data_IF_835445906723
#
_entry.id   IF_835445906723
#
_cell.length_a   1.000
_cell.length_b   1.000
_cell.length_c   1.000
_cell.angle_alpha   90.00
_cell.angle_beta   90.00
_cell.angle_gamma   90.00
#
_symmetry.space_group_name_H-M   'P 1'
#
loop_
_entity.id
_entity.type
_entity.pdbx_description
1 polymer ?
#
# COMPACT_ATOMS: atom_id res chain seq x y z
N UNK A 1 58.96 -17.85 17.52
CA UNK A 1 57.21 -18.04 18.12
C UNK A 1 56.09 -16.93 18.14
N UNK A 2 55.04 -16.94 17.07
CA UNK A 2 53.83 -17.83 17.32
C UNK A 2 53.14 -16.79 18.26
N UNK A 3 52.01 -15.72 17.79
CA UNK A 3 50.85 -16.10 17.26
C UNK A 3 50.33 -14.62 16.91
N UNK A 4 49.92 -14.09 15.70
CA UNK A 4 48.21 -14.25 14.99
C UNK A 4 47.45 -13.31 15.73
N UNK A 5 47.23 -12.03 14.93
CA UNK A 5 45.87 -11.88 14.04
C UNK A 5 44.84 -11.09 14.76
N UNK A 6 43.59 -10.19 14.19
CA UNK A 6 42.28 -9.91 15.10
C UNK A 6 42.67 -8.85 15.76
N UNK A 7 42.28 -7.52 15.00
CA UNK A 7 41.21 -7.23 13.69
C UNK A 7 40.05 -7.64 14.36
N UNK A 8 39.50 -7.01 15.16
CA UNK A 8 37.92 -7.36 15.51
C UNK A 8 37.49 -5.64 15.58
N UNK A 9 37.59 -4.40 14.59
CA UNK A 9 36.29 -4.75 13.61
C UNK A 9 34.97 -4.82 14.63
N UNK A 10 34.81 -3.88 15.58
CA UNK A 10 33.34 -3.87 16.27
C UNK A 10 32.77 -2.70 15.45
N UNK A 11 32.70 -3.41 13.86
CA UNK A 11 32.06 -2.91 13.09
C UNK A 11 30.37 -3.17 13.64
N UNK A 12 29.85 -2.75 14.66
CA UNK A 12 28.21 -2.43 15.15
C UNK A 12 27.83 -2.17 13.86
N UNK A 13 27.45 -3.13 13.55
CA UNK A 13 26.38 -3.18 12.18
C UNK A 13 25.04 -2.10 13.01
N UNK A 14 24.78 -0.70 12.93
CA UNK A 14 23.66 -0.39 12.48
C UNK A 14 22.94 -0.71 11.36
N UNK A 15 22.60 -2.29 11.49
CA UNK A 15 21.37 -2.56 10.53
C UNK A 15 20.33 -1.78 10.83
N UNK A 16 20.44 -0.50 10.05
CA UNK A 16 19.36 0.37 9.67
C UNK A 16 18.27 -0.60 9.30
N UNK A 17 17.56 -1.07 10.60
CA UNK A 17 15.97 -0.71 10.24
C UNK A 17 15.46 0.46 9.58
N UNK A 18 15.40 0.21 8.24
CA UNK A 18 15.13 1.23 7.98
C UNK A 18 13.44 1.28 7.49
N UNK A 19 12.95 1.91 9.05
CA UNK A 19 11.73 1.87 9.27
C UNK A 19 10.93 3.00 8.50
N UNK A 20 11.02 2.53 7.38
CA UNK A 20 9.83 3.49 6.31
C UNK A 20 9.04 4.51 7.17
N UNK A 21 9.72 6.11 6.64
CA UNK A 21 9.48 7.23 7.99
C UNK A 21 8.29 6.86 8.09
N UNK A 22 8.05 7.57 9.71
CA UNK A 22 6.89 6.70 10.84
C UNK A 22 5.54 7.32 10.25
N UNK A 23 5.81 8.62 8.97
CA UNK A 23 4.76 9.33 8.29
C UNK A 23 4.81 9.62 6.64
N UNK A 24 4.65 8.80 6.10
CA UNK A 24 4.80 8.82 4.38
C UNK A 24 4.90 10.40 4.16
N UNK A 25 5.12 10.70 2.91
CA UNK A 25 5.34 12.34 2.45
C UNK A 25 3.37 12.71 1.92
N UNK A 26 2.73 13.53 2.56
CA UNK A 26 1.66 13.34 1.77
C UNK A 26 1.84 14.16 0.25
N UNK A 27 1.05 13.44 -0.43
CA UNK A 27 1.12 13.99 -1.97
C UNK A 27 -0.22 14.90 -2.45
N UNK A 28 -0.17 16.47 -2.62
CA UNK A 28 -1.20 16.63 -3.16
C UNK A 28 -1.00 16.52 -4.40
N UNK A 29 -2.53 16.62 -4.88
CA UNK A 29 -2.95 16.41 -6.70
C UNK A 29 -3.29 14.61 -6.80
N UNK A 30 -3.30 14.70 -8.36
CA UNK A 30 -3.38 13.31 -8.63
C UNK A 30 -2.18 12.57 -8.49
N UNK A 31 -2.36 11.09 -8.30
CA UNK A 31 -1.19 10.00 -8.47
C UNK A 31 -1.48 8.83 -9.48
N UNK A 32 -0.57 8.92 -10.73
CA UNK A 32 -0.08 8.60 -11.53
C UNK A 32 0.38 6.66 -11.42
N UNK A 33 -0.10 5.84 -11.26
CA UNK A 33 0.30 4.45 -11.02
C UNK A 33 1.27 4.48 -12.15
N UNK A 34 1.90 3.12 -12.10
CA UNK A 34 2.96 2.83 -12.98
C UNK A 34 2.25 2.26 -14.70
N UNK A 35 0.77 1.90 -14.21
CA UNK A 35 0.22 1.30 -15.45
C UNK A 35 -0.62 2.34 -16.28
N UNK A 36 -0.28 3.65 -15.49
CA UNK A 36 -0.54 4.85 -16.20
C UNK A 36 -2.30 5.20 -15.85
N UNK A 37 -2.78 4.71 -14.67
CA UNK A 37 -4.09 4.35 -14.01
C UNK A 37 -3.47 5.74 -12.87
N UNK A 38 -4.35 7.18 -13.29
CA UNK A 38 -4.78 8.59 -12.86
C UNK A 38 -5.45 8.05 -11.93
N UNK A 39 -5.37 8.46 -10.19
CA UNK A 39 -6.20 8.69 -9.32
C UNK A 39 -6.16 9.92 -8.63
N UNK A 40 -7.03 10.19 -8.10
CA UNK A 40 -7.83 11.57 -7.33
C UNK A 40 -8.04 11.54 -5.70
N UNK A 41 -7.82 12.81 -4.71
CA UNK A 41 -8.63 12.08 -3.77
C UNK A 41 -10.59 12.68 -4.12
N UNK A 42 -11.04 11.79 -3.79
CA UNK A 42 -12.11 11.58 -3.92
C UNK A 42 -12.71 10.63 -4.40
N UNK A 43 -12.02 9.98 -5.82
CA UNK A 43 -12.38 8.50 -5.99
C UNK A 43 -12.86 7.15 -5.10
N UNK A 44 -13.87 6.97 -5.54
CA UNK A 44 -14.14 5.48 -5.21
C UNK A 44 -13.62 3.82 -5.36
N UNK A 45 -13.12 3.81 -5.20
CA UNK A 45 -12.31 2.16 -4.89
C UNK A 45 -13.07 1.30 -4.59
N UNK A 46 -13.50 -0.14 -5.26
CA UNK A 46 -14.58 -1.02 -4.87
C UNK A 46 -13.44 -2.15 -4.63
N UNK A 47 -13.61 -3.04 -3.50
CA UNK A 47 -12.47 -4.29 -2.94
C UNK A 47 -13.05 -5.28 -3.79
N UNK A 48 -12.14 -6.57 -4.15
CA UNK A 48 -12.31 -7.38 -4.41
C UNK A 48 -12.77 -8.43 -3.03
N UNK A 49 -12.27 -9.71 -3.66
CA UNK A 49 -12.20 -11.40 -2.54
C UNK A 49 -10.32 -10.77 -2.49
N UNK A 50 -10.58 -10.95 -1.00
CA UNK A 50 -9.08 -10.20 -0.65
C UNK A 50 -7.41 -11.77 -1.41
N UNK A 51 -6.52 -11.14 -1.44
CA UNK A 51 -5.86 -11.73 -1.62
C UNK A 51 -5.23 -13.16 -0.83
N UNK A 52 -5.90 -13.13 -0.19
CA UNK A 52 -5.18 -14.31 0.53
C UNK A 52 -6.47 -16.05 1.23
N UNK A 53 -5.45 -16.91 1.01
CA UNK A 53 -6.46 -17.95 1.30
C UNK A 53 -7.70 -18.19 2.40
N UNK A 54 -7.74 -17.15 2.99
CA UNK A 54 -8.80 -16.59 4.43
C UNK A 54 -9.76 -15.83 3.76
N UNK A 55 -9.25 -15.32 2.87
CA UNK A 55 -10.12 -14.05 2.07
C UNK A 55 -9.71 -12.63 2.28
N UNK A 56 -9.04 -12.88 3.60
CA UNK A 56 -8.19 -11.68 3.74
C UNK A 56 -7.40 -10.55 2.90
N UNK A 57 -6.87 -9.54 3.57
CA UNK A 57 -6.21 -8.15 2.24
C UNK A 57 -4.91 -8.39 2.73
N UNK A 58 -4.37 -8.54 1.62
CA UNK A 58 -2.51 -8.48 2.21
C UNK A 58 -2.00 -6.77 2.21
N UNK A 59 -2.90 -6.34 1.06
CA UNK A 59 -1.83 -5.20 0.42
C UNK A 59 -2.89 -4.12 1.01
N UNK A 60 -4.23 -4.36 1.91
CA UNK A 60 -5.32 -3.43 2.63
C UNK A 60 -5.00 -3.48 3.78
N UNK A 61 -4.77 -2.36 4.46
CA UNK A 61 -4.13 -2.31 5.95
C UNK A 61 -5.15 -1.53 6.96
N UNK A 62 -5.44 -1.71 8.05
CA UNK A 62 -6.24 -1.55 9.09
C UNK A 62 -6.21 -0.08 9.20
N UNK A 63 -4.99 0.58 9.10
CA UNK A 63 -4.32 1.91 9.41
C UNK A 63 -2.88 1.78 8.87
N UNK A 64 -2.73 3.68 8.59
CA UNK A 64 -1.56 3.64 8.39
C UNK A 64 -0.11 3.46 8.78
N UNK A 65 -0.18 3.42 10.19
CA UNK A 65 0.91 2.80 11.38
C UNK A 65 1.40 1.81 11.16
N UNK A 66 -0.18 0.64 10.45
CA UNK A 66 0.36 -1.05 10.11
C UNK A 66 1.09 -1.05 8.54
N UNK A 67 0.76 0.32 7.87
CA UNK A 67 1.27 -0.30 6.90
C UNK A 67 2.54 -1.11 6.73
N UNK A 68 2.99 -2.41 6.00
CA UNK A 68 3.89 -3.14 5.69
C UNK A 68 4.12 -4.10 6.95
N UNK A 69 2.95 -3.98 7.80
CA UNK A 69 3.06 -5.32 8.91
C UNK A 69 2.72 -6.53 8.15
N UNK A 70 2.68 -7.75 7.67
CA UNK A 70 2.16 -9.01 7.69
C UNK A 70 0.80 -9.00 8.05
N UNK A 71 0.76 -9.06 9.23
CA UNK A 71 0.16 -9.77 10.27
C UNK A 71 -1.02 -8.55 10.31
N UNK A 72 -1.21 -7.14 9.75
CA UNK A 72 -2.20 -6.25 9.76
C UNK A 72 -3.21 -6.09 8.81
N UNK A 73 -3.03 -7.08 7.84
CA UNK A 73 -3.66 -6.78 6.45
C UNK A 73 -5.78 -7.16 7.24
N UNK A 74 -6.05 -6.41 6.65
CA UNK A 74 -7.59 -6.29 6.89
C UNK A 74 -8.13 -7.97 6.56
N UNK A 75 -8.92 -8.21 7.50
CA UNK A 75 -9.34 -9.45 7.32
C UNK A 75 -10.96 -9.73 6.69
N UNK A 76 -10.86 -11.07 5.69
CA UNK A 76 -12.26 -11.01 5.40
C UNK A 76 -13.56 -10.55 6.01
N UNK A 77 -14.77 -9.92 5.11
CA UNK A 77 -15.90 -9.92 5.86
C UNK A 77 -15.70 -8.72 6.72
N UNK A 78 -14.95 -8.02 6.14
CA UNK A 78 -14.64 -6.36 6.59
C UNK A 78 -15.90 -5.60 5.72
N UNK A 79 -16.56 -5.25 6.29
CA UNK A 79 -18.35 -4.96 5.51
C UNK A 79 -18.33 -4.12 4.43
N UNK A 80 -17.02 -3.53 4.21
CA UNK A 80 -17.64 -2.23 3.36
C UNK A 80 -16.47 -2.12 2.13
N UNK A 81 -17.43 -3.07 0.75
CA UNK A 81 -16.57 -3.35 -0.21
C UNK A 81 -16.35 -2.41 -1.04
N UNK A 82 -16.65 -0.94 -0.51
CA UNK A 82 -16.15 0.69 -1.42
C UNK A 82 -15.80 1.45 -0.45
N UNK A 83 -14.74 1.83 -0.84
CA UNK A 83 -14.21 3.48 0.18
C UNK A 83 -14.01 4.53 -0.92
N UNK A 84 -13.65 5.84 -0.36
CA UNK A 84 -13.05 6.70 -0.43
C UNK A 84 -12.08 6.90 -1.05
N UNK A 85 -10.61 7.36 -1.48
CA UNK A 85 -9.91 7.75 -1.41
C UNK A 85 -9.46 9.19 -0.50
N UNK A 86 -9.00 9.35 0.13
CA UNK A 86 -8.82 10.91 1.24
C UNK A 86 -7.74 11.67 0.90
N UNK A 87 -6.89 10.92 1.18
CA UNK A 87 -5.35 11.07 0.72
C UNK A 87 -4.27 10.37 0.35
N UNK A 88 -3.47 10.77 -1.04
CA UNK A 88 -2.13 9.91 -1.05
C UNK A 88 -0.60 10.43 0.21
N UNK A 89 0.08 8.84 0.10
CA UNK A 89 1.40 9.47 0.85
C UNK A 89 2.05 8.40 -0.18
N UNK A 90 2.83 9.11 0.04
CA UNK A 90 4.36 8.73 -1.01
C UNK A 90 5.42 7.90 0.75
N UNK A 91 5.61 6.39 0.42
CA UNK A 91 6.43 5.55 1.22
C UNK A 91 7.53 5.10 1.06
N UNK A 92 9.29 5.16 0.81
CA UNK A 92 9.91 4.80 0.61
C UNK A 92 10.50 5.73 -0.12
N UNK A 93 12.18 5.50 -0.84
CA UNK A 93 12.78 6.23 -1.43
C UNK A 93 13.17 5.89 -2.87
N UNK A 94 13.91 6.44 -3.77
CA UNK A 94 14.26 5.29 -4.91
C UNK A 94 13.48 5.11 -5.70
N UNK A 95 13.65 3.40 -6.15
CA UNK A 95 13.33 2.62 -6.95
C UNK A 95 12.17 2.33 -5.98
N UNK A 96 11.95 1.86 -4.82
CA UNK A 96 11.00 1.06 -3.49
C UNK A 96 9.63 2.36 -2.90
N UNK A 97 10.08 3.80 -3.92
CA UNK A 97 8.48 4.56 -3.72
C UNK A 97 7.69 3.25 -3.98
N UNK A 98 6.27 3.61 -2.93
CA UNK A 98 4.97 3.19 -2.99
C UNK A 98 4.36 3.95 -2.92
N UNK A 99 3.40 3.94 -3.66
CA UNK A 99 1.95 5.25 -2.88
C UNK A 99 1.19 4.08 -2.54
N UNK A 100 0.68 4.93 -0.83
CA UNK A 100 -0.45 4.15 -0.44
C UNK A 100 -1.34 5.28 -0.40
N UNK A 101 -2.63 4.94 -0.65
CA UNK A 101 -4.08 5.61 -0.24
C UNK A 101 -4.69 5.17 0.79
N UNK A 102 -4.62 6.50 1.37
CA UNK A 102 -5.81 6.28 2.41
C UNK A 102 -6.74 6.75 2.12
N UNK A 103 -8.19 5.70 2.65
CA UNK A 103 -9.42 5.26 2.31
C UNK A 103 -10.40 5.57 3.57
N UNK A 104 -11.49 6.51 3.52
CA UNK A 104 -12.64 6.13 4.04
C UNK A 104 -13.49 4.47 3.71
N UNK A 105 -14.04 3.80 4.47
CA UNK A 105 -15.04 2.85 4.06
C UNK A 105 -16.20 3.12 4.15
N UNK A 106 -17.33 3.16 2.84
CA UNK A 106 -18.34 3.56 3.21
C UNK A 106 -19.41 2.30 3.15
N UNK A 107 -20.30 2.83 4.68
CA UNK A 107 -21.17 2.01 4.77
C UNK A 107 -21.02 1.73 6.39
N UNK A 108 -20.20 2.14 6.98
CA UNK A 108 -20.44 1.63 8.89
C UNK A 108 -19.34 2.54 9.41
N UNK A 109 -19.02 1.48 10.78
CA UNK A 109 -19.00 2.58 11.79
C UNK A 109 -17.16 3.19 12.01
N UNK A 110 -16.48 2.38 11.21
CA UNK A 110 -15.51 2.49 11.72
C UNK A 110 -14.94 4.22 10.99
N UNK A 111 -14.35 5.09 12.26
CA UNK A 111 -13.73 6.14 11.78
C UNK A 111 -12.47 6.26 11.00
N UNK A 112 -12.19 5.11 11.34
CA UNK A 112 -10.74 4.91 11.24
C UNK A 112 -10.19 5.09 9.83
N UNK A 113 -9.20 5.62 9.08
CA UNK A 113 -9.05 5.73 7.63
C UNK A 113 -7.91 3.79 7.24
N UNK A 114 -8.68 3.29 6.75
CA UNK A 114 -7.52 2.68 5.56
C UNK A 114 -6.68 2.31 4.60
N UNK A 115 -5.40 2.26 5.11
CA UNK A 115 -4.28 2.28 4.35
C UNK A 115 -4.36 1.16 2.86
N UNK A 116 -3.50 1.79 1.46
CA UNK A 116 -3.62 0.52 0.72
C UNK A 116 -2.31 1.04 -0.01
N UNK A 117 -1.85 -0.07 -0.21
CA UNK A 117 -0.28 -0.27 -1.13
C UNK A 117 -1.13 -0.43 -2.92
N UNK A 118 -1.28 0.59 -3.20
CA UNK A 118 -2.19 1.01 -4.29
C UNK A 118 -1.63 -0.34 -5.29
N UNK A 119 -0.34 -0.04 -6.27
CA UNK A 119 0.03 -1.20 -7.03
C UNK A 119 -0.18 -2.65 -6.81
N UNK A 120 0.23 -2.85 -5.71
CA UNK A 120 0.11 -4.35 -4.93
C UNK A 120 -1.30 -4.78 -4.86
N UNK A 121 -2.04 -4.05 -3.99
CA UNK A 121 -3.93 -4.00 -4.03
C UNK A 121 -3.54 -4.27 -5.45
N UNK A 122 -4.06 -3.15 -6.37
CA UNK A 122 -5.07 -3.76 -7.98
C UNK A 122 -3.92 -5.11 -8.39
N UNK A 123 -2.77 -5.50 -8.37
CA UNK A 123 -1.84 -6.36 -9.28
C UNK A 123 -2.77 -7.74 -8.69
N UNK A 124 -2.72 -8.07 -6.90
CA UNK A 124 -3.17 -8.63 -6.14
C UNK A 124 -4.81 -9.06 -6.47
N UNK A 125 -5.26 -8.29 -7.27
CA UNK A 125 -6.73 -8.00 -7.15
C UNK A 125 -7.71 -7.34 -5.97
N UNK A 126 -7.62 -6.98 -4.88
CA UNK A 126 -7.86 -6.41 -3.78
C UNK A 126 -8.94 -5.21 -4.19
N UNK A 127 -8.27 -4.61 -5.45
CA UNK A 127 -8.99 -3.63 -5.81
C UNK A 127 -9.35 -3.83 -7.26
N UNK A 128 -10.62 -4.39 -7.52
CA UNK A 128 -11.44 -4.35 -8.76
C UNK A 128 -11.76 -3.41 -9.77
N UNK A 129 -12.23 -2.05 -9.11
CA UNK A 129 -12.77 -0.93 -9.75
C UNK A 129 -12.45 0.18 -8.80
N UNK A 130 -12.20 1.16 -10.17
CA UNK A 130 -12.12 2.90 -9.82
C UNK A 130 -13.31 3.23 -10.71
N UNK A 131 -13.80 4.37 -9.62
CA UNK A 131 -15.05 4.78 -10.00
C UNK A 131 -16.30 4.10 -10.93
N UNK A 132 -16.38 2.98 -10.58
CA UNK A 132 -17.64 2.10 -11.20
C UNK A 132 -16.73 1.31 -12.09
N UNK A 133 -15.71 1.75 -12.97
CA UNK A 133 -14.64 1.01 -13.52
C UNK A 133 -13.55 0.06 -13.35
N UNK A 134 -13.94 -1.12 -14.12
CA UNK A 134 -12.73 -2.00 -13.77
C UNK A 134 -11.48 -1.76 -13.96
N UNK A 135 -10.09 -2.38 -13.32
CA UNK A 135 -9.07 -1.91 -13.45
C UNK A 135 -8.68 -2.14 -14.46
N UNK A 136 -8.73 -3.19 -15.48
CA UNK A 136 -8.72 -3.81 -16.71
C UNK A 136 -8.99 -2.36 -17.56
N UNK A 137 -10.07 -2.31 -17.49
CA UNK A 137 -10.42 -1.15 -18.62
C UNK A 137 -9.83 0.47 -18.62
N UNK A 138 -8.91 0.62 -16.83
CA UNK A 138 -8.54 1.84 -16.20
C UNK A 138 -6.81 1.73 -17.06
N UNK A 139 -6.63 0.99 -17.54
CA UNK A 139 -5.19 0.79 -18.05
C UNK A 139 -4.98 0.68 -19.02
N UNK A 140 -3.96 2.06 -19.77
CA UNK A 140 -3.77 2.75 -20.98
C UNK A 140 -3.08 1.66 -21.88
N UNK A 141 -3.91 0.56 -23.13
CA UNK A 141 -3.40 0.11 -23.61
C UNK A 141 -2.05 0.65 -24.20
N UNK A 142 -0.82 0.58 -24.11
CA UNK A 142 0.22 0.75 -24.93
C UNK A 142 -0.31 0.60 -26.52
N UNK A 143 -0.08 1.16 -27.13
CA UNK A 143 -0.14 1.39 -28.97
C UNK A 143 0.73 0.39 -29.04
N UNK A 144 1.18 -0.28 -29.32
CA UNK A 144 2.17 -1.23 -30.19
C UNK A 144 2.46 -0.62 -31.38
#
# INVERSE_FOLDING_TARGET
MKWILFFALASISLNGLAQLPAAGKRITGPVTTKRGIVLRAGDSVRFGEGGLPSGGYQNIYSSFDKFGQKTAGLEEGYAYKYATIKEFREVGSGDDKRYVALVRPKGGISVNFRAIDLEPAMDAKEIISINGKAISKLIVKKTI
#
